data_IF_139367661359
#
_entry.id   IF_139367661359
#
_cell.length_a   1.000
_cell.length_b   1.000
_cell.length_c   1.000
_cell.angle_alpha   90.00
_cell.angle_beta   90.00
_cell.angle_gamma   90.00
#
_symmetry.space_group_name_H-M   'P 1'
#
loop_
_entity.id
_entity.type
_entity.pdbx_description
1 polymer ?
#
# COMPACT_ATOMS: atom_id res chain seq x y z
N UNK A 1 -6.49 18.20 -14.15
CA UNK A 1 -5.50 16.71 -12.57
C UNK A 1 -4.61 16.42 -13.47
N UNK A 2 -3.37 16.60 -12.95
CA UNK A 2 -1.81 15.64 -14.15
C UNK A 2 -2.53 13.69 -13.48
N UNK A 3 -2.98 13.33 -14.06
CA UNK A 3 -2.84 11.75 -14.15
C UNK A 3 -1.63 11.21 -13.97
N UNK A 4 -1.24 10.42 -12.96
CA UNK A 4 -0.28 9.56 -12.25
C UNK A 4 0.65 8.79 -13.94
N UNK A 5 1.83 9.14 -14.18
CA UNK A 5 2.20 8.83 -14.99
C UNK A 5 3.02 7.42 -14.69
N UNK A 6 3.34 6.09 -15.00
CA UNK A 6 4.37 5.23 -14.31
C UNK A 6 3.84 4.45 -15.76
N UNK A 7 5.09 3.40 -15.69
CA UNK A 7 5.76 2.83 -17.17
C UNK A 7 4.99 1.29 -16.53
N UNK A 8 3.86 0.86 -17.44
CA UNK A 8 3.57 -0.47 -17.26
C UNK A 8 5.19 -1.81 -17.27
N UNK A 9 4.48 -2.79 -16.48
CA UNK A 9 5.47 -3.70 -16.80
C UNK A 9 5.45 -4.52 -18.26
N UNK A 10 6.08 -4.71 -19.19
CA UNK A 10 6.16 -5.65 -19.72
C UNK A 10 5.63 -7.34 -19.32
N UNK A 11 4.18 -7.82 -20.34
CA UNK A 11 3.74 -9.01 -19.94
C UNK A 11 4.92 -10.04 -20.30
N UNK A 12 5.79 -11.12 -19.64
CA UNK A 12 6.25 -12.20 -19.98
C UNK A 12 5.61 -13.34 -19.69
N UNK A 13 5.24 -14.12 -20.63
CA UNK A 13 4.30 -15.51 -20.72
C UNK A 13 5.30 -16.19 -19.57
N UNK A 14 4.79 -16.56 -18.19
CA UNK A 14 5.62 -17.32 -17.46
C UNK A 14 6.03 -18.96 -18.20
N UNK A 15 7.21 -19.65 -17.99
CA UNK A 15 7.92 -20.16 -18.50
C UNK A 15 6.53 -21.72 -18.30
N UNK A 16 6.05 -21.67 -17.22
CA UNK A 16 5.00 -23.13 -16.85
C UNK A 16 3.96 -22.51 -17.43
N UNK A 17 3.90 -21.70 -18.63
CA UNK A 17 2.50 -21.95 -19.63
C UNK A 17 2.84 -22.44 -20.69
N UNK A 18 3.85 -22.78 -20.75
CA UNK A 18 4.32 -22.97 -22.43
C UNK A 18 4.65 -24.69 -22.24
N UNK A 19 4.70 -25.59 -21.43
CA UNK A 19 4.94 -26.45 -21.09
C UNK A 19 4.49 -27.30 -19.87
N UNK A 20 4.75 -28.65 -20.07
CA UNK A 20 3.87 -29.73 -18.70
C UNK A 20 5.38 -29.29 -17.87
N UNK A 21 6.38 -28.47 -17.56
CA UNK A 21 7.47 -28.09 -16.64
C UNK A 21 6.63 -27.66 -15.09
N UNK A 22 6.21 -28.39 -14.30
CA UNK A 22 6.07 -27.63 -12.63
C UNK A 22 7.14 -26.92 -11.61
N UNK A 23 7.58 -25.63 -11.83
CA UNK A 23 8.12 -24.99 -11.55
C UNK A 23 7.87 -25.16 -9.86
N UNK A 24 8.46 -24.85 -8.90
CA UNK A 24 8.60 -25.09 -7.40
C UNK A 24 8.80 -24.14 -6.30
N UNK A 25 7.93 -22.88 -5.99
CA UNK A 25 8.54 -22.06 -5.17
C UNK A 25 8.08 -22.06 -3.91
N UNK A 26 9.05 -21.77 -2.48
CA UNK A 26 8.70 -21.87 -1.21
C UNK A 26 7.17 -21.15 -1.45
N UNK A 27 7.04 -20.09 -1.55
CA UNK A 27 6.09 -19.02 -1.46
C UNK A 27 5.46 -18.58 -2.16
N UNK A 28 3.67 -18.78 -2.87
CA UNK A 28 3.43 -17.77 -3.80
C UNK A 28 1.94 -16.90 -3.24
N UNK A 29 2.30 -15.47 -3.52
CA UNK A 29 1.43 -14.46 -3.62
C UNK A 29 0.11 -14.14 -4.56
N UNK A 30 -0.65 -14.43 -4.60
CA UNK A 30 -1.69 -13.93 -5.45
C UNK A 30 -1.78 -12.75 -5.42
N UNK A 31 -1.58 -11.65 -6.54
CA UNK A 31 -2.03 -10.28 -6.18
C UNK A 31 -1.02 -9.17 -5.76
N UNK A 32 -0.71 -8.71 -6.41
CA UNK A 32 0.65 -7.57 -6.66
C UNK A 32 0.01 -5.95 -5.96
N UNK A 33 -0.94 -6.28 -5.10
CA UNK A 33 -1.39 -4.95 -4.21
C UNK A 33 -0.67 -4.80 -3.15
N UNK A 34 -0.76 -3.60 -2.15
CA UNK A 34 0.12 -3.31 -1.41
C UNK A 34 0.25 -4.50 -0.11
N UNK A 35 -0.36 -5.08 -0.29
CA UNK A 35 -0.46 -6.41 0.75
C UNK A 35 0.33 -7.85 0.61
N UNK A 36 0.01 -7.89 -0.82
CA UNK A 36 0.91 -8.81 -1.81
C UNK A 36 2.64 -8.41 -1.69
N UNK A 37 2.53 -6.90 -2.13
CA UNK A 37 4.06 -6.39 -2.19
C UNK A 37 4.79 -6.27 -1.13
N UNK A 38 3.87 -6.46 0.07
CA UNK A 38 4.65 -5.82 1.19
C UNK A 38 4.74 -7.03 1.60
N UNK A 39 3.82 -8.22 1.46
CA UNK A 39 4.22 -9.50 2.02
C UNK A 39 5.77 -10.04 1.34
N UNK A 40 5.48 -9.72 0.95
CA UNK A 40 7.35 -10.24 -0.43
C UNK A 40 8.15 -9.64 -0.31
N UNK A 41 8.01 -8.60 -0.06
CA UNK A 41 9.46 -7.49 0.72
C UNK A 41 9.60 -8.13 1.95
N UNK A 42 8.49 -8.27 3.04
CA UNK A 42 9.27 -8.44 4.22
C UNK A 42 9.73 -9.97 4.50
N UNK A 43 9.45 -11.35 3.53
CA UNK A 43 9.76 -12.03 3.11
C UNK A 43 11.12 -12.20 2.91
N UNK A 44 11.26 -11.24 1.53
CA UNK A 44 12.64 -11.00 1.25
C UNK A 44 13.98 -10.44 2.31
N UNK A 45 13.16 -9.76 2.99
CA UNK A 45 14.21 -9.06 3.78
C UNK A 45 14.64 -10.61 5.16
N UNK A 46 13.82 -11.77 4.71
CA UNK A 46 13.91 -12.99 5.67
C UNK A 46 14.68 -14.07 5.25
N UNK A 47 15.39 -13.71 3.83
CA UNK A 47 16.26 -14.31 2.88
C UNK A 47 15.01 -15.65 2.23
N UNK A 48 13.50 -15.24 2.38
CA UNK A 48 12.83 -15.95 2.14
C UNK A 48 12.50 -15.62 0.67
N UNK A 49 12.41 -16.22 -0.41
CA UNK A 49 12.13 -16.37 -1.96
C UNK A 49 10.37 -16.72 -2.08
N UNK A 50 9.83 -15.47 -2.75
CA UNK A 50 8.46 -15.56 -3.22
C UNK A 50 8.00 -15.67 -4.45
N UNK A 51 7.46 -15.79 -5.13
CA UNK A 51 7.25 -15.61 -6.34
C UNK A 51 5.08 -14.60 -6.56
N UNK A 52 5.15 -13.48 -7.02
CA UNK A 52 3.67 -12.82 -6.89
C UNK A 52 3.87 -13.10 -8.15
N UNK A 53 2.10 -13.38 -8.14
CA UNK A 53 1.37 -13.40 -9.39
C UNK A 53 0.45 -12.76 -9.70
N UNK A 54 -0.33 -11.54 -10.66
CA UNK A 54 -1.34 -10.62 -10.35
C UNK A 54 -1.69 -10.87 -11.82
N UNK A 55 -3.20 -10.82 -11.99
CA UNK A 55 -3.32 -10.66 -13.28
C UNK A 55 -3.57 -9.44 -14.29
N UNK A 56 -2.85 -7.96 -13.78
CA UNK A 56 -2.25 -6.84 -14.12
C UNK A 56 -1.02 -6.80 -14.28
N UNK A 57 -0.44 -5.67 -15.28
CA UNK A 57 0.98 -5.87 -15.29
C UNK A 57 0.88 -3.81 -15.47
N UNK A 58 -0.47 -3.24 -14.58
CA UNK A 58 -0.80 -2.31 -14.02
C UNK A 58 -0.98 -2.24 -12.57
N UNK A 59 -0.26 -0.20 -12.05
CA UNK A 59 -1.25 -0.40 -10.91
C UNK A 59 -2.51 -0.38 -10.44
N UNK A 60 -3.08 -0.59 -9.29
CA UNK A 60 -4.36 0.48 -9.31
C UNK A 60 -5.29 1.56 -9.82
N UNK A 61 -6.11 1.12 -10.68
CA UNK A 61 -6.92 2.43 -11.31
C UNK A 61 -8.42 2.37 -10.69
N UNK A 62 -8.15 4.02 -10.74
CA UNK A 62 -9.53 4.47 -9.57
C UNK A 62 -9.01 4.54 -8.02
N UNK A 63 -10.13 4.80 -7.54
CA UNK A 63 -9.96 5.21 -6.39
C UNK A 63 -10.42 3.50 -5.29
N UNK A 64 -9.47 3.12 -4.76
CA UNK A 64 -9.50 1.93 -3.49
C UNK A 64 -8.85 2.30 -2.38
N UNK A 65 -8.26 1.92 -1.87
CA UNK A 65 -7.66 2.17 -0.36
C UNK A 65 -6.73 3.85 -0.68
N UNK A 66 -7.32 4.62 0.26
CA UNK A 66 -6.96 6.38 0.64
C UNK A 66 -6.61 6.47 2.06
N UNK A 67 -6.96 6.18 2.88
CA UNK A 67 -6.83 6.24 3.80
C UNK A 67 -5.33 5.18 4.28
N UNK A 68 -4.70 5.01 5.44
CA UNK A 68 -3.62 4.42 6.25
C UNK A 68 -3.15 4.84 7.07
N UNK A 69 -3.83 4.40 8.13
CA UNK A 69 -3.49 4.46 10.01
C UNK A 69 -2.03 4.17 9.83
N UNK A 70 -1.78 4.91 11.23
CA UNK A 70 -0.63 4.25 12.09
C UNK A 70 0.41 3.51 11.71
N UNK A 71 -0.89 2.24 12.19
CA UNK A 71 -0.46 0.70 12.43
C UNK A 71 0.32 0.71 10.89
N UNK A 72 -1.03 0.65 9.78
CA UNK A 72 -0.11 0.42 8.56
C UNK A 72 1.09 0.96 7.95
N UNK A 73 1.24 2.23 8.94
CA UNK A 73 2.59 3.18 8.53
C UNK A 73 3.78 2.57 9.50
N UNK A 74 3.75 2.02 10.41
CA UNK A 74 4.83 1.14 11.44
C UNK A 74 5.09 -0.17 10.24
N UNK A 75 3.88 -0.68 9.86
CA UNK A 75 4.25 -1.90 8.64
C UNK A 75 5.39 -1.39 7.92
N UNK A 76 4.91 -0.70 7.23
CA UNK A 76 5.54 0.13 6.50
C UNK A 76 7.15 0.79 6.31
N UNK A 77 6.95 1.48 7.89
CA UNK A 77 8.39 1.48 7.68
C UNK A 77 9.32 0.50 8.13
N UNK A 78 9.41 -0.71 8.82
CA UNK A 78 9.97 -1.97 8.52
C UNK A 78 10.07 -2.70 7.06
N UNK A 79 9.41 -2.21 6.43
CA UNK A 79 9.82 -2.49 4.85
C UNK A 79 10.38 -0.88 4.21
N UNK A 80 11.19 -0.37 4.79
CA UNK A 80 11.43 1.43 4.20
C UNK A 80 11.06 1.79 3.15
N UNK A 81 9.27 1.56 3.72
CA UNK A 81 8.77 2.49 2.44
C UNK A 81 7.94 3.43 3.27
N UNK A 82 7.73 3.69 4.74
CA UNK A 82 6.80 4.68 5.20
C UNK A 82 7.29 6.18 4.83
N UNK A 83 8.70 6.66 4.65
CA UNK A 83 8.92 8.05 4.71
C UNK A 83 8.14 8.44 3.30
N UNK A 84 8.84 7.72 1.97
CA UNK A 84 8.08 8.23 0.96
C UNK A 84 6.64 7.86 0.61
N UNK A 85 5.86 7.21 1.67
CA UNK A 85 4.14 7.98 1.54
C UNK A 85 3.53 9.14 2.68
N UNK A 86 4.34 8.75 3.57
CA UNK A 86 4.56 10.49 4.68
C UNK A 86 4.64 11.86 3.77
N UNK A 87 5.60 11.52 3.15
CA UNK A 87 6.05 12.98 1.75
C UNK A 87 4.84 12.93 0.85
N UNK A 88 4.72 11.82 0.41
CA UNK A 88 3.59 12.13 -0.16
C UNK A 88 2.09 11.76 -0.02
N UNK A 89 1.83 12.07 1.12
CA UNK A 89 0.46 11.44 1.59
C UNK A 89 0.00 12.71 2.25
N UNK A 90 -0.72 13.10 2.73
CA UNK A 90 -1.62 14.56 3.38
C UNK A 90 -1.59 14.07 4.57
N UNK A 91 -1.16 14.22 5.58
CA UNK A 91 -1.91 13.89 7.41
C UNK A 91 -3.25 14.77 7.48
N UNK A 92 -3.62 14.03 8.35
CA UNK A 92 -4.65 14.61 9.78
C UNK A 92 -5.09 13.85 10.51
N UNK A 93 -5.80 14.91 11.81
CA UNK A 93 -5.55 13.99 12.83
C UNK A 93 -7.02 14.55 13.75
N UNK A 94 -7.53 15.66 13.27
CA UNK A 94 -8.86 16.09 13.80
C UNK A 94 -10.12 16.02 13.38
N UNK A 95 -10.86 15.13 13.26
CA UNK A 95 -11.95 14.92 12.56
C UNK A 95 -12.97 16.16 13.37
N UNK A 96 -13.87 16.43 12.16
CA UNK A 96 -14.90 17.52 12.57
C UNK A 96 -16.55 17.40 11.74
N UNK A 97 -17.80 17.07 12.59
CA UNK A 97 -18.32 16.73 11.90
C UNK A 97 -19.70 18.01 12.29
N UNK A 98 -20.52 17.88 11.27
CA UNK A 98 -21.26 19.38 11.02
C UNK A 98 -22.67 19.15 10.55
N UNK A 99 -23.35 19.80 11.06
CA UNK A 99 -25.20 19.54 10.30
C UNK A 99 -25.30 21.24 9.87
N UNK A 100 -25.66 21.27 8.45
CA UNK A 100 -25.64 22.65 7.98
C UNK A 100 -24.15 23.60 8.33
N UNK A 101 -24.15 24.63 8.84
CA UNK A 101 -22.87 25.33 9.63
C UNK A 101 -22.97 25.08 11.10
N UNK A 102 -23.24 24.07 11.70
CA UNK A 102 -23.46 24.16 13.28
C UNK A 102 -22.08 22.61 13.06
N UNK A 103 -20.97 23.05 13.73
CA UNK A 103 -20.34 21.64 14.56
C UNK A 103 -21.05 21.33 15.33
N UNK A 104 -21.78 19.82 15.49
CA UNK A 104 -22.08 19.03 16.07
C UNK A 104 -21.32 17.77 17.02
N UNK A 105 -19.84 17.77 16.63
CA UNK A 105 -19.15 16.84 17.09
C UNK A 105 -17.79 17.03 16.40
N UNK A 106 -16.24 17.05 17.53
CA UNK A 106 -15.38 16.67 16.84
C UNK A 106 -14.48 15.28 17.56
N UNK A 107 -13.40 14.89 17.46
CA UNK A 107 -12.92 13.92 17.69
C UNK A 107 -11.49 13.91 17.14
N UNK A 108 -10.41 13.66 17.91
CA UNK A 108 -9.27 13.38 17.67
C UNK A 108 -8.92 11.74 17.71
N UNK A 109 -8.04 11.55 16.56
CA UNK A 109 -7.49 9.97 16.24
C UNK A 109 -6.27 9.45 17.10
N UNK A 110 -5.73 10.58 17.45
CA UNK A 110 -4.28 10.23 18.16
C UNK A 110 -3.99 11.47 19.07
N UNK A 111 -4.56 11.55 19.87
CA UNK A 111 -4.53 13.00 21.37
C UNK A 111 -3.24 12.63 22.52
N UNK A 112 -2.55 11.32 22.02
CA UNK A 112 -1.42 11.24 22.86
C UNK A 112 0.02 11.95 21.45
N UNK A 113 0.60 12.44 22.33
CA UNK A 113 2.24 12.69 22.01
C UNK A 113 3.15 11.42 21.36
N UNK A 114 4.19 12.13 21.25
CA UNK A 114 5.29 11.27 20.93
C UNK A 114 5.11 10.04 19.94
N UNK A 115 4.18 10.26 18.93
CA UNK A 115 4.02 8.83 17.93
C UNK A 115 4.98 9.77 17.00
N UNK A 116 5.63 8.56 16.02
CA UNK A 116 6.45 8.61 15.05
C UNK A 116 5.65 9.23 13.81
N UNK A 117 4.35 8.51 13.48
CA UNK A 117 3.84 8.56 12.50
C UNK A 117 2.45 8.76 12.82
N UNK A 118 1.84 9.53 12.09
CA UNK A 118 0.53 10.71 11.89
C UNK A 118 -0.53 9.16 12.61
N UNK A 119 -1.83 9.71 12.98
CA UNK A 119 -2.80 8.75 13.17
C UNK A 119 -3.45 8.52 11.45
N UNK A 120 -3.02 9.31 10.48
CA UNK A 120 -3.72 8.66 9.39
C UNK A 120 -2.61 9.37 8.18
N UNK A 121 -2.78 9.00 7.07
CA UNK A 121 -2.77 9.98 5.81
C UNK A 121 -3.53 9.17 5.09
N UNK A 122 -4.03 10.10 3.97
CA UNK A 122 -4.58 9.66 3.05
C UNK A 122 -3.46 10.28 1.45
N UNK A 123 -3.32 9.07 1.18
CA UNK A 123 -2.42 8.57 0.05
C UNK A 123 -3.35 7.33 -0.63
N UNK A 124 -3.49 7.98 -2.33
CA UNK A 124 -4.63 6.80 -3.51
C UNK A 124 -3.34 5.44 -3.31
N UNK A 125 -3.94 4.44 -3.57
CA UNK A 125 -3.38 3.08 -3.54
C UNK A 125 -2.11 3.22 -4.23
N UNK A 126 -2.37 3.43 -5.32
CA UNK A 126 -1.41 3.68 -6.85
C UNK A 126 -0.13 4.23 -6.82
N UNK A 127 0.16 4.87 -5.40
CA UNK A 127 1.41 5.83 -4.94
C UNK A 127 1.69 4.68 -4.34
N UNK A 128 1.02 3.49 -3.54
CA UNK A 128 2.10 3.10 -2.54
C UNK A 128 2.42 1.57 -3.23
N UNK A 129 1.36 1.28 -4.78
CA UNK A 129 1.81 0.00 -5.20
C UNK A 129 3.26 0.66 -5.78
#
# INVERSE_FOLDING_TARGET
MARYQYTPFDYKIPPELKGDAVARTPVIIVGAGPIGLGAAIDLATHGIASTVVDDNNVVSVGSRAICWAKRSLEIFDRLGVADRMLEKGVTWQLGRVYRGDAQIYSFDLLPEDGHKFPAFINLQQYYVE
#
